data_IF_615775345185
#
_entry.id   IF_615775345185
#
_cell.length_a   1.000
_cell.length_b   1.000
_cell.length_c   1.000
_cell.angle_alpha   90.00
_cell.angle_beta   90.00
_cell.angle_gamma   90.00
#
_symmetry.space_group_name_H-M   'P 1'
#
loop_
_entity.id
_entity.type
_entity.pdbx_description
1 polymer ?
#
# COMPACT_ATOMS: atom_id res chain seq x y z
N UNK A 1 -107.20 17.98 0.05
CA UNK A 1 -105.91 18.45 0.18
C UNK A 1 -104.75 17.75 0.88
N UNK A 2 -104.13 17.15 0.13
CA UNK A 2 -102.58 16.11 -0.02
C UNK A 2 -101.74 16.94 -0.01
N UNK A 3 -100.97 17.15 1.00
CA UNK A 3 -99.53 17.77 1.20
C UNK A 3 -97.84 16.51 0.45
N UNK A 4 -97.70 16.34 -0.59
CA UNK A 4 -96.66 15.46 -1.03
C UNK A 4 -95.54 16.13 -0.17
N UNK A 5 -94.54 15.52 0.50
CA UNK A 5 -93.30 15.97 1.19
C UNK A 5 -92.31 15.03 0.20
N UNK A 6 -91.85 15.96 -0.71
CA UNK A 6 -90.14 14.97 -1.32
C UNK A 6 -88.97 15.01 -0.36
N UNK A 7 -88.62 14.13 0.09
CA UNK A 7 -87.43 13.85 0.34
C UNK A 7 -85.97 13.38 -0.36
N UNK A 8 -85.03 14.75 -0.42
CA UNK A 8 -84.40 14.65 -1.24
C UNK A 8 -83.00 14.43 -0.47
N UNK A 9 -82.90 13.09 -1.15
CA UNK A 9 -81.43 12.31 -0.43
C UNK A 9 -80.01 12.37 -1.00
N UNK A 10 -79.36 13.49 -0.57
CA UNK A 10 -78.14 13.87 -0.77
C UNK A 10 -77.12 12.57 -0.41
N UNK A 11 -76.55 12.09 -1.51
CA UNK A 11 -75.30 11.34 -1.82
C UNK A 11 -74.33 11.45 -1.42
N UNK A 12 -73.89 11.71 -0.57
CA UNK A 12 -72.59 12.46 -0.16
C UNK A 12 -70.85 11.02 -0.80
N UNK A 13 -70.52 11.59 -1.98
CA UNK A 13 -69.36 10.98 -2.42
C UNK A 13 -68.33 11.27 -1.46
N UNK A 14 -68.05 10.45 -0.31
CA UNK A 14 -66.29 10.21 -0.11
C UNK A 14 -65.31 9.99 -0.52
N UNK A 15 -64.45 10.93 -0.92
CA UNK A 15 -63.11 10.51 -1.96
C UNK A 15 -61.97 10.20 -1.10
N UNK A 16 -62.21 8.47 -1.15
CA UNK A 16 -61.08 8.32 -0.10
C UNK A 16 -59.60 8.40 -0.85
N UNK A 17 -58.68 9.39 -0.51
CA UNK A 17 -57.25 9.70 -0.98
C UNK A 17 -56.90 8.54 -0.10
N UNK A 18 -56.77 7.28 -1.06
CA UNK A 18 -55.09 6.91 -0.43
C UNK A 18 -53.96 7.26 -0.35
N UNK A 19 -53.10 7.58 0.68
CA UNK A 19 -51.76 7.76 -0.04
C UNK A 19 -51.14 6.56 -0.83
N UNK A 20 -50.32 7.59 -1.90
CA UNK A 20 -49.98 6.77 -3.15
C UNK A 20 -48.85 6.34 -2.49
N UNK A 21 -48.15 5.46 -1.61
CA UNK A 21 -46.78 5.14 -1.45
C UNK A 21 -45.73 5.31 -2.45
N UNK A 22 -45.20 6.32 -2.66
CA UNK A 22 -44.14 6.76 -3.58
C UNK A 22 -43.29 5.82 -3.09
N UNK A 23 -43.31 4.70 -4.15
CA UNK A 23 -42.06 3.80 -4.10
C UNK A 23 -41.00 4.22 -4.40
N UNK A 24 -39.77 4.70 -3.53
CA UNK A 24 -38.41 5.65 -3.94
C UNK A 24 -38.41 4.72 -5.28
N UNK A 25 -37.47 5.16 -6.58
CA UNK A 25 -37.01 4.58 -7.53
C UNK A 25 -36.35 3.74 -7.30
N UNK A 26 -36.24 2.76 -7.92
CA UNK A 26 -34.67 1.79 -8.29
C UNK A 26 -33.64 2.64 -7.73
N UNK A 27 -32.97 2.29 -6.61
CA UNK A 27 -31.74 3.20 -6.51
C UNK A 27 -31.01 2.49 -7.83
N UNK A 28 -29.81 3.97 -8.50
CA UNK A 28 -29.38 3.86 -9.64
C UNK A 28 -28.32 2.61 -9.50
N UNK A 29 -28.01 1.27 -10.39
CA UNK A 29 -26.74 0.27 -10.18
C UNK A 29 -25.35 1.10 -9.64
N UNK A 30 -24.99 0.79 -8.23
CA UNK A 30 -23.41 0.70 -7.60
C UNK A 30 -22.70 0.42 -9.17
N UNK A 31 -21.33 1.47 -9.15
CA UNK A 31 -20.49 0.56 -9.49
C UNK A 31 -19.88 -0.22 -8.82
N UNK A 32 -19.32 -1.68 -9.37
CA UNK A 32 -18.41 -2.25 -8.93
C UNK A 32 -17.03 -1.92 -8.64
N UNK A 33 -16.58 -1.85 -8.16
CA UNK A 33 -15.04 -1.85 -7.52
C UNK A 33 -14.52 -3.13 -7.17
N UNK A 34 -13.63 -4.17 -7.53
CA UNK A 34 -13.19 -5.10 -7.13
C UNK A 34 -11.40 -4.64 -6.45
N UNK A 35 -11.04 -4.73 -5.41
CA UNK A 35 -9.63 -4.71 -5.10
C UNK A 35 -9.37 -5.93 -4.96
N UNK A 36 -7.64 -6.71 -5.05
CA UNK A 36 -7.09 -7.84 -4.93
C UNK A 36 -6.24 -7.52 -4.26
N UNK A 37 -5.95 -7.42 -3.10
CA UNK A 37 -5.00 -6.95 -2.04
C UNK A 37 -4.05 -8.28 -1.92
N UNK A 38 -2.50 -8.18 -1.92
CA UNK A 38 -1.44 -8.94 -1.78
C UNK A 38 -1.52 -10.19 -0.53
N UNK A 39 -1.69 -9.40 0.71
CA UNK A 39 -2.07 -9.76 2.30
C UNK A 39 -2.08 -8.43 3.04
N UNK A 40 -2.77 -8.77 3.81
CA UNK A 40 -2.88 -8.11 5.06
C UNK A 40 -2.23 -8.00 6.20
N UNK A 41 -0.75 -9.02 6.41
CA UNK A 41 -0.01 -9.35 7.24
C UNK A 41 1.18 -8.32 7.45
N UNK A 42 1.17 -7.43 6.43
CA UNK A 42 2.01 -6.06 6.31
C UNK A 42 1.56 -4.54 7.08
N UNK A 43 2.10 -3.87 7.91
CA UNK A 43 1.27 -2.95 8.44
C UNK A 43 0.73 -2.03 7.01
N UNK A 44 1.82 -1.76 6.54
CA UNK A 44 1.34 -0.70 4.87
C UNK A 44 -0.13 -1.31 3.99
N UNK A 45 -0.19 -3.16 3.52
CA UNK A 45 -1.28 -3.15 2.90
C UNK A 45 -2.42 -3.09 4.15
N UNK A 46 -2.74 -2.95 5.31
CA UNK A 46 -3.63 -2.87 6.35
C UNK A 46 -3.86 -1.54 5.73
N UNK A 47 -3.13 -0.27 6.04
CA UNK A 47 -3.32 1.07 5.76
C UNK A 47 -3.95 1.31 4.56
N UNK A 48 -3.35 0.55 3.62
CA UNK A 48 -4.04 0.52 1.86
C UNK A 48 -5.40 0.37 1.99
N UNK A 49 -5.85 -0.93 2.93
CA UNK A 49 -7.27 -1.01 2.71
C UNK A 49 -7.87 -0.28 3.52
N UNK A 50 -7.49 -0.26 5.03
CA UNK A 50 -8.37 1.02 5.61
C UNK A 50 -8.60 2.73 4.92
N UNK A 51 -7.58 3.05 3.64
CA UNK A 51 -7.49 4.10 3.52
C UNK A 51 -8.52 4.18 2.08
N UNK A 52 -8.14 3.00 1.15
CA UNK A 52 -9.16 2.56 -0.11
C UNK A 52 -11.21 2.42 0.44
N UNK A 53 -10.91 1.79 1.44
CA UNK A 53 -12.67 1.86 1.86
C UNK A 53 -12.92 3.03 2.66
N UNK A 54 -12.51 3.86 3.46
CA UNK A 54 -12.91 4.97 3.88
C UNK A 54 -13.17 5.95 2.41
N UNK A 55 -12.35 6.31 1.55
CA UNK A 55 -12.26 6.69 0.76
C UNK A 55 -13.79 6.53 -0.58
N UNK A 56 -13.73 5.50 -0.83
CA UNK A 56 -14.79 4.70 -1.37
C UNK A 56 -16.56 4.39 -0.18
N UNK A 57 -16.12 4.59 1.12
CA UNK A 57 -17.46 4.87 1.83
C UNK A 57 -18.26 6.47 1.38
N UNK A 58 -17.34 6.96 1.22
CA UNK A 58 -17.58 8.26 0.87
C UNK A 58 -18.64 8.69 -0.53
N UNK A 59 -18.46 7.80 -1.09
CA UNK A 59 -19.47 7.40 -2.57
C UNK A 59 -20.69 6.31 -2.80
N UNK A 60 -21.75 7.21 -2.80
CA UNK A 60 -23.32 6.47 -2.54
C UNK A 60 -23.03 5.53 -3.64
N UNK A 61 -22.35 5.71 -5.08
CA UNK A 61 -23.21 5.46 -5.97
C UNK A 61 -21.48 4.12 -6.12
N UNK A 62 -20.69 3.39 -5.50
CA UNK A 62 -19.57 3.02 -5.49
C UNK A 62 -20.04 1.55 -4.21
N UNK A 63 -19.57 0.32 -5.03
CA UNK A 63 -19.60 -0.82 -4.01
C UNK A 63 -18.13 -1.46 -3.76
N UNK A 64 -17.29 -1.46 -3.00
CA UNK A 64 -16.63 -2.05 -3.44
C UNK A 64 -16.31 -3.43 -2.42
N UNK A 65 -15.46 -4.17 -3.08
CA UNK A 65 -14.87 -5.46 -2.44
C UNK A 65 -13.41 -6.00 -2.66
N UNK A 66 -12.97 -6.19 -0.82
CA UNK A 66 -11.47 -6.45 -0.90
C UNK A 66 -11.30 -8.10 -1.07
N UNK A 67 -10.25 -8.50 -1.35
CA UNK A 67 -9.76 -10.23 -1.48
C UNK A 67 -8.83 -10.19 -0.59
N UNK A 68 -8.20 -10.33 0.07
CA UNK A 68 -7.06 -11.33 0.61
C UNK A 68 -6.32 -11.95 0.29
N UNK A 69 -5.09 -12.24 -0.73
CA UNK A 69 -4.68 -13.22 -0.97
C UNK A 69 -3.46 -14.10 -0.35
N UNK A 70 -3.58 -13.46 0.78
CA UNK A 70 -2.38 -14.36 2.06
C UNK A 70 -0.98 -14.65 1.60
N UNK A 71 -0.55 -13.94 1.09
CA UNK A 71 0.85 -14.06 0.31
C UNK A 71 0.72 -15.15 -0.21
N UNK A 72 -0.18 -15.63 -0.73
CA UNK A 72 -0.25 -16.68 -2.09
C UNK A 72 -0.90 -16.33 -3.42
N UNK A 73 0.05 -16.75 -4.48
CA UNK A 73 -0.17 -16.13 -6.25
C UNK A 73 -1.36 -17.05 -6.67
N UNK A 74 -1.43 -18.09 -6.41
CA UNK A 74 -2.34 -19.26 -6.60
C UNK A 74 -3.60 -18.51 -6.26
N UNK A 75 -3.92 -18.43 -4.78
CA UNK A 75 -4.91 -17.67 -3.93
C UNK A 75 -5.43 -16.16 -5.33
N UNK A 76 -4.29 -15.44 -5.27
CA UNK A 76 -4.59 -14.05 -5.86
C UNK A 76 -5.03 -14.61 -7.68
N UNK A 77 -4.45 -15.36 -8.11
CA UNK A 77 -4.84 -15.44 -9.36
C UNK A 77 -6.68 -16.48 -9.43
N UNK A 78 -6.74 -17.08 -8.65
CA UNK A 78 -8.16 -17.38 -8.49
C UNK A 78 -9.17 -16.48 -7.78
N UNK A 79 -8.78 -15.36 -6.80
CA UNK A 79 -9.64 -14.45 -6.75
C UNK A 79 -9.69 -13.14 -7.77
N UNK A 80 -8.59 -12.92 -9.11
CA UNK A 80 -8.90 -12.24 -10.01
C UNK A 80 -9.54 -13.29 -10.89
N UNK A 81 -9.69 -14.42 -11.21
CA UNK A 81 -10.36 -15.03 -11.90
C UNK A 81 -11.53 -15.12 -11.35
N UNK A 82 -12.23 -14.62 -10.29
CA UNK A 82 -13.46 -14.62 -9.74
C UNK A 82 -14.11 -13.56 -10.16
N UNK A 83 -13.59 -12.30 -9.76
CA UNK A 83 -13.85 -11.02 -10.05
C UNK A 83 -13.95 -10.76 -11.71
N UNK A 84 -12.83 -11.62 -12.70
CA UNK A 84 -13.44 -11.22 -14.25
C UNK A 84 -14.68 -12.12 -14.05
N UNK A 85 -15.18 -13.20 -13.65
CA UNK A 85 -16.91 -13.49 -13.68
C UNK A 85 -17.67 -12.94 -13.21
N UNK A 86 -17.46 -12.17 -12.23
CA UNK A 86 -18.10 -11.38 -11.84
C UNK A 86 -18.83 -9.45 -12.33
N UNK A 87 -17.39 -9.68 -13.26
CA UNK A 87 -17.33 -8.32 -14.20
C UNK A 87 -17.79 -7.29 -13.86
N UNK A 88 -16.39 -6.59 -12.51
CA UNK A 88 -16.54 -5.37 -12.08
C UNK A 88 -16.36 -4.53 -13.00
N UNK A 89 -16.65 -3.08 -12.43
CA UNK A 89 -16.45 -1.61 -13.34
C UNK A 89 -15.14 -1.37 -13.55
N UNK A 90 -14.24 -1.58 -12.06
CA UNK A 90 -13.18 -1.51 -12.04
C UNK A 90 -12.64 -2.32 -11.13
N UNK A 91 -10.97 -3.31 -12.28
CA UNK A 91 -10.21 -4.07 -10.82
C UNK A 91 -9.16 -2.91 -10.59
N UNK A 92 -9.13 -3.24 -9.39
CA UNK A 92 -7.69 -2.69 -8.89
C UNK A 92 -6.79 -3.95 -8.47
N UNK A 93 -5.51 -4.36 -8.38
CA UNK A 93 -4.69 -5.01 -8.29
C UNK A 93 -3.25 -4.98 -7.33
N UNK A 94 -3.10 -5.08 -6.33
CA UNK A 94 -1.50 -4.96 -5.41
C UNK A 94 -1.27 -6.69 -5.69
N UNK A 95 -0.33 -7.00 -6.82
CA UNK A 95 0.06 -8.11 -7.04
C UNK A 95 1.13 -8.79 -6.12
N UNK A 96 1.14 -9.38 -5.60
CA UNK A 96 2.13 -10.42 -4.38
C UNK A 96 3.25 -10.61 -5.08
N UNK A 97 3.41 -11.20 -6.74
CA UNK A 97 4.23 -10.78 -7.26
C UNK A 97 4.45 -10.82 -8.61
N UNK A 98 5.50 -10.58 -9.47
CA UNK A 98 5.61 -9.71 -10.63
C UNK A 98 5.08 -10.40 -11.68
N UNK A 99 5.77 -12.00 -12.25
CA UNK A 99 5.71 -12.70 -12.87
C UNK A 99 4.18 -13.98 -12.99
N UNK A 100 3.79 -14.22 -11.54
CA UNK A 100 2.67 -15.03 -11.38
C UNK A 100 1.48 -14.25 -12.10
N UNK A 101 1.48 -12.77 -11.50
CA UNK A 101 0.20 -11.98 -12.06
C UNK A 101 -0.41 -11.57 -13.36
N UNK A 102 1.03 -11.67 -13.98
CA UNK A 102 1.19 -10.83 -15.35
C UNK A 102 -0.15 -11.25 -15.96
N UNK A 103 -0.22 -13.17 -16.32
CA UNK A 103 -1.40 -13.30 -17.23
C UNK A 103 -2.48 -13.32 -16.77
N UNK A 104 -3.27 -13.10 -15.44
CA UNK A 104 -4.35 -12.94 -14.78
C UNK A 104 -4.90 -11.87 -15.29
N UNK A 105 -3.84 -10.46 -14.97
CA UNK A 105 -4.02 -9.29 -15.21
C UNK A 105 -5.05 -8.86 -16.83
N UNK A 106 -3.80 -9.69 -17.48
CA UNK A 106 -4.13 -9.75 -19.29
C UNK A 106 -5.43 -10.50 -19.39
N UNK A 107 -5.65 -11.00 -18.89
CA UNK A 107 -7.34 -11.97 -19.31
C UNK A 107 -7.86 -10.90 -18.23
N UNK A 108 -7.91 -9.73 -17.43
CA UNK A 108 -9.16 -9.03 -16.89
C UNK A 108 -9.12 -8.18 -17.93
N UNK A 109 -7.75 -7.57 -18.52
CA UNK A 109 -8.25 -6.59 -19.48
C UNK A 109 -9.04 -7.04 -21.01
N UNK A 110 -8.48 -8.62 -21.38
CA UNK A 110 -9.02 -8.44 -22.75
C UNK A 110 -10.56 -9.41 -22.01
N UNK A 111 -10.85 -9.61 -20.61
CA UNK A 111 -12.22 -9.50 -20.77
C UNK A 111 -13.23 -8.10 -20.63
N UNK A 112 -12.82 -6.80 -21.18
CA UNK A 112 -13.24 -5.35 -21.07
C UNK A 112 -12.81 -4.83 -20.01
N UNK A 113 -12.54 -5.44 -18.42
CA UNK A 113 -12.25 -4.95 -17.13
C UNK A 113 -11.07 -4.04 -17.14
N UNK A 114 -11.59 -2.45 -17.09
CA UNK A 114 -10.38 -1.59 -16.71
C UNK A 114 -9.47 -2.18 -15.05
N UNK A 115 -7.97 -1.87 -15.07
CA UNK A 115 -7.70 -2.73 -14.80
C UNK A 115 -6.39 -1.63 -14.07
N UNK A 116 -6.19 -1.00 -12.78
CA UNK A 116 -5.05 -0.77 -11.87
C UNK A 116 -4.49 -1.48 -11.20
N UNK A 117 -3.06 -1.22 -12.40
CA UNK A 117 -2.12 -2.07 -10.96
C UNK A 117 -1.48 -1.31 -10.02
N UNK A 118 -1.43 -1.28 -8.96
CA UNK A 118 -0.98 -1.08 -7.23
C UNK A 118 -0.15 -1.07 -6.92
N UNK A 119 0.84 -0.55 -6.67
CA UNK A 119 2.12 -0.60 -6.43
C UNK A 119 2.88 -1.89 -6.33
N UNK A 120 3.11 -2.47 -6.84
CA UNK A 120 3.55 -3.10 -7.22
C UNK A 120 3.79 -3.44 -8.74
N UNK A 121 4.55 -3.62 -9.44
CA UNK A 121 4.52 -3.73 -10.91
C UNK A 121 4.51 -5.12 -11.74
N UNK A 122 3.65 -5.38 -12.94
CA UNK A 122 4.01 -6.93 -13.02
C UNK A 122 4.96 -6.77 -14.37
N UNK A 123 5.60 -7.65 -15.05
CA UNK A 123 6.54 -8.29 -16.12
C UNK A 123 6.12 -7.72 -17.27
N UNK A 124 4.50 -7.10 -17.50
CA UNK A 124 4.28 -6.80 -19.26
C UNK A 124 3.29 -5.63 -18.21
N UNK A 125 3.01 -4.70 -19.56
CA UNK A 125 1.81 -3.52 -18.99
C UNK A 125 0.53 -3.58 -19.19
N UNK A 126 -0.31 -5.61 -18.60
CA UNK A 126 -1.27 -6.16 -18.95
C UNK A 126 -2.00 -5.28 -17.73
N UNK A 127 -2.96 -3.73 -17.83
CA UNK A 127 -3.32 -2.67 -17.34
C UNK A 127 -3.55 -1.86 -17.84
N UNK A 128 -4.71 -1.22 -17.34
CA UNK A 128 -5.38 -0.13 -17.85
C UNK A 128 -4.02 1.22 -17.88
N UNK A 129 -3.74 1.75 -15.89
CA UNK A 129 -2.99 2.00 -15.48
C UNK A 129 -2.13 1.42 -14.38
N UNK A 130 -0.76 1.74 -14.15
CA UNK A 130 0.46 1.80 -13.29
C UNK A 130 0.21 2.49 -12.34
N UNK A 131 0.21 2.62 -11.07
CA UNK A 131 0.22 3.23 -9.93
C UNK A 131 1.20 2.88 -9.23
N UNK A 132 2.07 3.26 -8.59
CA UNK A 132 3.35 3.49 -7.83
C UNK A 132 4.08 4.43 -7.69
N UNK A 133 5.45 4.08 -6.56
CA UNK A 133 5.88 5.11 -6.12
C UNK A 133 7.82 4.58 -6.42
N UNK A 134 8.55 5.60 -6.52
CA UNK A 134 10.02 5.53 -7.17
C UNK A 134 10.94 4.51 -6.44
N UNK A 135 10.84 3.20 -6.34
CA UNK A 135 11.64 2.57 -5.10
C UNK A 135 12.89 2.71 -5.26
N UNK A 136 13.59 3.10 -7.19
CA UNK A 136 14.60 3.04 -6.66
C UNK A 136 15.50 4.48 -7.01
N UNK A 137 14.58 5.61 -6.86
CA UNK A 137 14.38 6.59 -5.57
C UNK A 137 14.80 6.79 -4.14
N UNK A 138 14.22 5.63 -3.48
CA UNK A 138 14.26 4.95 -2.33
C UNK A 138 15.38 4.41 -1.98
N UNK A 139 15.74 3.23 -2.86
CA UNK A 139 17.04 2.57 -2.63
C UNK A 139 18.41 3.60 -2.89
N UNK A 140 18.16 4.53 -3.51
CA UNK A 140 19.36 5.57 -3.58
C UNK A 140 19.25 6.80 -2.37
N UNK A 141 18.33 7.35 -2.14
CA UNK A 141 18.38 7.98 -1.05
C UNK A 141 18.83 6.87 0.35
N UNK A 142 18.47 5.86 0.10
CA UNK A 142 18.90 4.96 1.59
C UNK A 142 20.03 4.85 2.07
N UNK A 143 20.80 4.41 0.89
CA UNK A 143 22.23 4.27 -0.03
C UNK A 143 23.12 5.64 0.45
N UNK A 144 22.30 7.01 0.29
CA UNK A 144 23.14 7.68 0.31
C UNK A 144 23.21 7.98 2.14
N UNK A 145 21.90 8.02 2.32
CA UNK A 145 21.70 8.20 4.02
C UNK A 145 22.44 7.28 4.64
N UNK A 146 23.37 5.91 4.08
CA UNK A 146 24.24 5.52 5.16
C UNK A 146 25.39 5.54 5.03
N UNK A 147 25.75 6.10 3.64
CA UNK A 147 27.02 6.76 3.75
C UNK A 147 27.45 8.21 4.20
N UNK A 148 26.52 9.36 4.12
CA UNK A 148 26.47 10.26 5.01
C UNK A 148 26.28 10.09 6.87
N UNK A 149 26.04 9.03 7.23
CA UNK A 149 25.64 8.53 8.63
C UNK A 149 27.46 7.88 8.89
N UNK A 150 27.93 6.92 7.81
CA UNK A 150 29.24 6.59 8.22
C UNK A 150 30.69 7.63 7.81
N UNK A 151 30.41 8.48 7.01
CA UNK A 151 31.23 9.49 7.34
C UNK A 151 31.00 10.63 8.49
N UNK A 152 29.83 10.77 8.72
CA UNK A 152 29.67 11.74 10.13
C UNK A 152 30.37 10.66 11.23
N UNK A 153 30.10 9.46 11.27
CA UNK A 153 30.30 8.39 12.68
C UNK A 153 32.55 8.82 12.44
N UNK A 154 32.59 8.41 11.49
CA UNK A 154 34.32 8.00 11.20
C UNK A 154 35.15 8.99 10.66
N UNK A 155 34.40 10.37 9.91
CA UNK A 155 35.08 11.31 9.27
C UNK A 155 35.22 10.59 7.70
N UNK A 156 34.84 9.70 7.34
CA UNK A 156 35.26 9.15 5.56
C UNK A 156 33.92 7.71 6.10
N UNK A 157 33.61 7.89 4.67
CA UNK A 157 32.42 6.97 4.46
C UNK A 157 33.39 5.12 4.29
N UNK A 158 33.09 4.67 5.67
CA UNK A 158 33.54 3.18 5.91
C UNK A 158 32.78 2.12 6.92
N UNK A 159 32.66 1.39 6.88
CA UNK A 159 31.92 0.71 7.63
C UNK A 159 31.34 -0.63 7.24
N UNK A 160 30.27 -1.26 8.53
CA UNK A 160 29.70 -2.46 7.53
C UNK A 160 28.11 -2.81 8.01
N UNK A 161 27.75 -2.61 6.71
CA UNK A 161 26.10 -2.81 6.79
C UNK A 161 25.58 -4.13 6.48
N UNK A 162 24.46 -4.40 7.44
CA UNK A 162 23.09 -5.48 7.01
C UNK A 162 22.05 -5.65 6.35
N UNK A 163 21.72 -5.77 5.23
CA UNK A 163 20.96 -5.35 4.74
C UNK A 163 19.60 -6.72 4.97
N UNK A 164 18.24 -6.37 4.68
CA UNK A 164 16.99 -7.16 5.73
C UNK A 164 16.45 -6.94 4.10
N UNK A 165 16.48 -8.00 3.19
CA UNK A 165 16.01 -7.59 2.27
C UNK A 165 14.04 -7.69 2.37
N UNK A 166 13.31 -7.51 1.39
CA UNK A 166 11.85 -7.84 1.28
C UNK A 166 11.66 -9.56 0.51
N UNK A 167 10.23 -9.47 0.19
CA UNK A 167 10.21 -10.92 -1.00
C UNK A 167 11.39 -10.56 -2.40
N UNK A 168 11.87 -11.37 -2.72
CA UNK A 168 11.97 -11.78 -4.01
C UNK A 168 11.28 -11.74 -5.29
N UNK A 169 11.61 -11.25 -6.43
CA UNK A 169 10.86 -10.88 -7.08
C UNK A 169 10.19 -10.07 -7.42
N UNK A 170 9.90 -9.07 -6.27
CA UNK A 170 9.26 -8.22 -6.21
C UNK A 170 9.82 -6.53 -6.68
N UNK A 171 9.14 -6.22 -7.66
CA UNK A 171 10.12 -4.58 -8.12
C UNK A 171 10.17 -3.94 -6.94
N UNK A 172 9.90 -3.64 -6.11
CA UNK A 172 9.85 -2.75 -4.66
C UNK A 172 11.18 -3.20 -4.13
N UNK A 173 11.48 -4.69 -3.85
CA UNK A 173 12.50 -5.32 -3.57
C UNK A 173 13.81 -4.25 -4.02
N UNK A 174 14.03 -5.38 -5.88
CA UNK A 174 14.55 -4.76 -6.65
C UNK A 174 15.03 -3.59 -6.65
N UNK A 175 14.38 -2.82 -6.71
CA UNK A 175 14.88 -1.47 -7.06
C UNK A 175 15.30 -0.74 -5.86
N UNK A 176 15.10 -1.06 -4.93
CA UNK A 176 15.53 -0.41 -3.31
C UNK A 176 16.58 -1.29 -3.26
N UNK A 177 17.08 -2.71 -3.38
CA UNK A 177 18.53 -3.21 -3.38
C UNK A 177 19.50 -2.32 -4.13
N UNK A 178 18.90 -2.04 -5.48
CA UNK A 178 19.80 -1.84 -6.90
C UNK A 178 20.32 -0.20 -6.48
N UNK A 179 19.16 0.54 -5.91
CA UNK A 179 19.13 1.91 -5.87
C UNK A 179 20.21 1.76 -4.72
N UNK A 180 20.27 0.90 -3.57
CA UNK A 180 21.40 1.38 -2.02
C UNK A 180 22.45 0.98 -2.84
N UNK A 181 22.70 -0.18 -3.89
CA UNK A 181 23.94 -0.61 -3.71
C UNK A 181 24.77 0.51 -4.97
N UNK A 182 23.92 0.79 -6.05
CA UNK A 182 24.61 1.88 -6.98
C UNK A 182 25.35 2.84 -5.86
N UNK A 183 24.72 3.52 -5.43
CA UNK A 183 25.50 4.41 -4.25
C UNK A 183 26.35 4.09 -3.18
N UNK A 184 26.43 2.49 -2.71
CA UNK A 184 27.68 1.94 -1.95
C UNK A 184 28.80 2.00 -2.42
N UNK A 185 28.69 1.45 -4.12
CA UNK A 185 29.72 0.99 -4.90
C UNK A 185 30.72 2.06 -4.99
N UNK A 186 29.94 3.51 -5.27
CA UNK A 186 31.22 4.56 -4.91
C UNK A 186 31.79 4.96 -3.67
N UNK A 187 31.34 4.39 -2.62
CA UNK A 187 32.00 4.19 -1.52
C UNK A 187 32.68 3.41 -0.64
N UNK A 188 33.82 3.02 -1.23
CA UNK A 188 35.07 1.41 -1.29
C UNK A 188 35.02 0.98 -0.16
N UNK A 189 35.29 2.34 0.87
CA UNK A 189 35.04 1.75 2.40
C UNK A 189 34.04 1.22 3.02
N UNK A 190 33.03 1.03 2.65
CA UNK A 190 31.60 0.70 3.22
C UNK A 190 31.51 -0.88 2.43
N UNK A 191 31.19 -1.74 3.30
CA UNK A 191 30.63 -3.73 2.95
C UNK A 191 29.66 -3.74 3.19
N UNK A 192 28.60 -4.02 2.47
CA UNK A 192 27.10 -5.14 2.86
C UNK A 192 27.94 -6.48 3.10
N UNK A 193 28.27 -6.76 4.71
CA UNK A 193 28.57 -7.76 5.06
C UNK A 193 27.68 -9.24 5.44
N UNK A 194 26.26 -8.92 4.96
CA UNK A 194 25.10 -9.72 5.16
C UNK A 194 24.34 -9.58 4.50
N UNK A 195 23.39 -10.32 3.84
CA UNK A 195 22.58 -10.16 3.25
C UNK A 195 20.98 -11.24 4.08
N UNK A 196 19.69 -10.49 3.98
CA UNK A 196 19.46 -11.96 4.76
C UNK A 196 17.43 -11.65 3.91
N UNK A 197 16.77 -12.10 3.81
CA UNK A 197 15.67 -12.45 2.92
C UNK A 197 14.36 -12.56 4.32
N UNK A 198 13.68 -11.25 4.13
CA UNK A 198 12.96 -11.50 4.98
C UNK A 198 11.05 -11.20 5.23
N UNK A 199 10.85 -11.24 3.94
CA UNK A 199 9.57 -11.69 3.56
C UNK A 199 8.42 -10.32 3.51
N UNK A 200 9.00 -8.78 4.06
CA UNK A 200 8.03 -8.00 4.61
C UNK A 200 8.16 -8.31 5.97
N UNK A 201 8.22 -9.07 6.78
CA UNK A 201 7.77 -9.63 7.91
C UNK A 201 8.67 -9.57 9.09
N UNK A 202 8.56 -8.45 10.07
CA UNK A 202 9.07 -7.79 11.52
C UNK A 202 9.39 -9.33 12.08
N UNK A 203 8.90 -10.60 11.98
CA UNK A 203 9.49 -11.71 13.06
C UNK A 203 10.41 -12.39 11.99
N UNK A 204 10.35 -12.12 10.67
CA UNK A 204 11.40 -13.04 10.11
C UNK A 204 12.37 -12.50 9.94
N UNK A 205 12.73 -10.99 9.47
CA UNK A 205 13.73 -10.15 9.93
C UNK A 205 14.22 -10.55 11.82
N UNK A 206 13.68 -10.10 13.05
CA UNK A 206 14.00 -10.56 13.58
C UNK A 206 14.73 -11.74 13.96
N UNK A 207 14.08 -13.10 13.22
CA UNK A 207 15.40 -14.11 13.10
C UNK A 207 16.50 -14.22 12.82
N UNK A 208 16.04 -13.50 11.17
CA UNK A 208 17.67 -13.54 10.47
C UNK A 208 18.87 -12.39 11.51
N UNK A 209 18.46 -11.70 12.51
CA UNK A 209 19.03 -10.62 12.69
C UNK A 209 19.38 -11.35 13.01
N UNK A 210 18.86 -12.24 14.83
CA UNK A 210 19.78 -12.82 15.78
C UNK A 210 20.78 -14.22 15.76
N UNK A 211 20.77 -14.18 14.18
CA UNK A 211 21.45 -15.45 13.55
C UNK A 211 22.56 -14.30 13.04
N UNK A 212 22.46 -13.33 12.27
CA UNK A 212 23.73 -12.40 11.72
C UNK A 212 24.15 -11.85 13.07
N UNK A 213 23.91 -11.45 13.72
CA UNK A 213 24.54 -10.84 15.29
C UNK A 213 25.47 -12.12 15.77
N UNK A 214 25.13 -12.91 15.91
CA UNK A 214 26.48 -14.44 16.43
C UNK A 214 27.15 -14.41 15.59
N UNK A 215 26.97 -13.76 14.19
CA UNK A 215 28.22 -14.59 12.82
C UNK A 215 28.84 -12.98 13.08
N UNK A 216 28.49 -11.71 13.26
CA UNK A 216 28.97 -10.55 12.89
C UNK A 216 29.21 -9.97 14.37
N UNK A 217 30.57 -9.87 14.48
CA UNK A 217 30.63 -9.30 15.94
C UNK A 217 30.73 -7.11 15.59
N UNK A 218 30.36 -7.17 14.48
CA UNK A 218 30.24 -5.26 14.22
C UNK A 218 29.90 -4.82 13.44
N UNK A 219 28.97 -4.10 13.25
CA UNK A 219 27.68 -3.96 12.45
C UNK A 219 27.22 -2.59 12.95
N UNK A 220 27.43 -1.39 11.29
CA UNK A 220 27.46 -0.26 11.46
C UNK A 220 26.00 0.80 11.40
N UNK A 221 25.35 -0.13 10.46
CA UNK A 221 23.87 -0.02 9.77
C UNK A 221 23.22 -1.03 10.08
N UNK A 222 22.10 -1.04 9.69
CA UNK A 222 20.87 -2.04 9.54
C UNK A 222 20.11 -1.34 8.39
N UNK A 223 20.02 -2.00 7.36
CA UNK A 223 19.14 -1.31 6.20
C UNK A 223 17.98 -2.16 6.03
N UNK A 224 17.01 -2.01 6.43
CA UNK A 224 15.59 -2.79 6.42
C UNK A 224 14.72 -2.18 5.19
N UNK A 225 14.12 -3.07 4.08
CA UNK A 225 13.73 -2.65 3.10
C UNK A 225 12.44 -2.00 3.65
N UNK A 226 11.69 -2.26 4.75
CA UNK A 226 10.73 -1.46 5.14
C UNK A 226 10.68 -1.62 6.69
N UNK A 227 9.70 -0.62 7.45
CA UNK A 227 10.20 -0.40 8.99
C UNK A 227 10.00 -1.41 9.85
N UNK A 228 8.84 -2.59 9.49
CA UNK A 228 8.76 -3.56 10.21
C UNK A 228 9.86 -4.70 10.31
N UNK A 229 10.46 -4.74 8.91
CA UNK A 229 11.85 -5.51 8.76
C UNK A 229 13.06 -4.70 9.75
N UNK A 230 13.08 -3.51 9.65
CA UNK A 230 14.14 -3.20 10.37
C UNK A 230 13.71 -2.35 11.83
N UNK A 231 12.55 -2.58 12.46
CA UNK A 231 12.24 -2.88 13.97
C UNK A 231 12.57 -4.17 14.14
N UNK A 232 11.69 -5.28 13.10
CA UNK A 232 12.61 -6.79 14.18
C UNK A 232 13.69 -6.65 14.24
N UNK A 233 15.02 -6.52 13.50
CA UNK A 233 16.15 -6.19 13.37
C UNK A 233 16.45 -5.75 14.24
N UNK A 234 16.08 -4.20 14.98
CA UNK A 234 16.36 -3.43 16.33
C UNK A 234 15.92 -4.24 17.09
N UNK A 235 14.66 -5.09 17.32
CA UNK A 235 14.25 -6.14 18.71
C UNK A 235 15.24 -6.74 18.90
N UNK A 236 15.44 -7.36 17.73
CA UNK A 236 16.96 -8.63 17.89
C UNK A 236 18.16 -8.21 18.72
N UNK A 237 19.02 -6.72 18.14
CA UNK A 237 19.84 -6.07 18.55
C UNK A 237 19.77 -5.69 19.92
N UNK A 238 18.85 -5.31 20.32
CA UNK A 238 18.13 -5.20 21.98
C UNK A 238 18.34 -6.12 22.86
N UNK A 239 17.28 -7.65 22.44
CA UNK A 239 17.40 -8.65 22.86
C UNK A 239 19.19 -9.23 23.58
N UNK A 240 20.04 -8.47 22.83
CA UNK A 240 21.46 -9.03 22.81
C UNK A 240 22.17 -7.69 23.22
N UNK A 241 21.43 -6.32 24.17
CA UNK A 241 22.03 -5.32 24.03
C UNK A 241 23.43 -4.48 23.73
N UNK A 242 22.84 -4.96 22.25
CA UNK A 242 23.56 -4.57 21.13
C UNK A 242 23.17 -3.30 19.91
N UNK A 243 22.08 -2.70 20.55
CA UNK A 243 21.14 -2.22 19.29
C UNK A 243 21.69 0.02 19.22
N UNK A 244 22.58 0.03 21.03
CA UNK A 244 23.36 1.22 20.35
C UNK A 244 24.79 1.30 19.61
N UNK A 245 25.30 -0.37 19.23
CA UNK A 245 26.04 -0.29 18.05
C UNK A 245 25.81 0.35 16.76
N UNK A 246 24.58 0.14 16.22
CA UNK A 246 24.58 0.18 15.31
C UNK A 246 23.15 1.08 14.96
N UNK A 247 23.00 1.73 13.59
CA UNK A 247 21.45 2.79 13.57
C UNK A 247 20.87 1.48 12.61
N UNK A 248 19.37 1.78 12.72
CA UNK A 248 18.68 1.10 11.87
C UNK A 248 17.28 2.12 10.86
N UNK A 249 17.67 2.00 9.48
CA UNK A 249 17.10 2.74 8.84
C UNK A 249 15.58 1.70 7.72
N UNK A 250 14.72 1.97 7.60
CA UNK A 250 13.46 1.37 7.23
C UNK A 250 13.22 2.25 5.98
N UNK A 251 12.26 1.81 5.88
CA UNK A 251 11.06 2.10 4.28
C UNK A 251 9.29 2.41 4.80
N UNK A 252 8.79 3.18 3.93
CA UNK A 252 7.10 2.72 4.59
C UNK A 252 7.01 4.41 4.88
N UNK A 253 7.06 4.82 6.22
CA UNK A 253 7.31 6.16 6.57
C UNK A 253 5.81 6.63 6.95
N UNK A 254 5.17 5.28 7.80
CA UNK A 254 3.46 5.31 7.87
C UNK A 254 3.62 5.86 9.09
N UNK A 255 2.23 7.02 9.18
CA UNK A 255 2.26 7.44 10.42
C UNK A 255 1.32 6.97 11.60
N UNK A 256 0.62 7.66 12.76
CA UNK A 256 0.32 6.75 13.61
C UNK A 256 1.38 5.95 14.65
N UNK A 257 0.73 5.59 15.26
CA UNK A 257 1.35 5.00 17.07
C UNK A 257 2.29 3.89 16.59
N UNK A 258 2.00 3.14 15.74
CA UNK A 258 2.82 2.06 15.54
C UNK A 258 3.81 2.40 14.01
N UNK A 259 3.39 2.88 13.27
CA UNK A 259 4.38 3.40 12.00
C UNK A 259 5.59 3.75 12.07
N UNK A 260 6.67 3.89 11.36
CA UNK A 260 7.89 4.48 10.97
C UNK A 260 8.02 5.67 11.49
N UNK A 261 7.16 6.42 11.06
CA UNK A 261 7.42 7.97 11.56
C UNK A 261 7.67 8.41 12.90
N UNK A 262 6.70 7.25 13.66
CA UNK A 262 6.79 7.05 15.10
C UNK A 262 8.34 6.81 15.80
N UNK A 263 8.59 5.52 15.22
CA UNK A 263 9.79 4.59 15.20
C UNK A 263 11.19 6.11 15.46
N UNK A 264 11.21 6.36 14.41
CA UNK A 264 12.37 7.71 14.29
C UNK A 264 12.01 8.61 14.83
N UNK A 265 10.83 9.13 15.51
CA UNK A 265 10.51 10.19 16.78
C UNK A 265 11.23 9.66 18.33
N UNK A 266 10.91 7.90 18.32
CA UNK A 266 11.30 7.41 19.39
C UNK A 266 12.98 6.94 19.60
N UNK A 267 13.62 7.53 18.74
CA UNK A 267 15.03 6.95 18.40
C UNK A 267 15.24 5.55 18.09
N UNK A 268 14.28 4.62 17.86
CA UNK A 268 14.49 3.11 17.30
C UNK A 268 15.02 3.21 15.93
N UNK A 269 14.35 3.81 14.70
CA UNK A 269 15.30 4.17 13.61
C UNK A 269 15.89 5.62 12.73
N UNK A 270 17.03 5.40 12.93
CA UNK A 270 17.62 6.55 12.54
C UNK A 270 16.72 7.25 10.97
N UNK A 271 16.02 6.62 10.25
CA UNK A 271 15.55 7.22 9.56
C UNK A 271 14.28 6.22 8.52
N UNK A 272 13.84 6.84 7.97
CA UNK A 272 12.72 6.20 7.13
C UNK A 272 12.26 7.29 5.92
N UNK A 273 11.91 6.28 5.27
CA UNK A 273 11.80 6.74 3.57
C UNK A 273 10.51 6.57 3.20
N UNK A 274 9.31 7.93 3.24
CA UNK A 274 7.82 7.46 3.15
C UNK A 274 7.81 7.03 1.73
N UNK A 275 6.82 6.05 1.24
CA UNK A 275 6.52 5.41 0.72
C UNK A 275 4.94 5.72 0.56
N UNK A 276 4.61 6.43 -0.81
CA UNK A 276 3.27 6.63 -0.66
C UNK A 276 2.67 5.20 -0.87
N UNK A 277 0.94 5.47 -0.32
CA UNK A 277 -0.13 4.11 -0.46
C UNK A 277 -0.49 4.15 -1.70
N UNK A 278 -0.22 5.16 -2.42
CA UNK A 278 -0.85 4.97 -3.72
C UNK A 278 -2.54 5.05 -4.02
N UNK A 279 -2.95 4.78 -2.63
CA UNK A 279 -4.43 4.84 -2.82
C UNK A 279 -5.33 6.21 -2.96
N UNK A 280 -4.86 6.96 -2.86
CA UNK A 280 -5.77 8.20 -3.29
C UNK A 280 -5.75 8.45 -5.00
N UNK A 281 -4.62 8.14 -5.06
CA UNK A 281 -4.52 8.29 -7.35
C UNK A 281 -5.05 7.17 -7.57
N UNK A 282 -5.17 5.82 -6.98
CA UNK A 282 -5.93 4.89 -7.35
C UNK A 282 -7.51 5.04 -7.00
N UNK A 283 -8.12 5.93 -6.17
CA UNK A 283 -9.36 5.76 -6.29
C UNK A 283 -9.59 7.44 -7.05
N UNK A 284 -8.66 8.45 -7.11
CA UNK A 284 -8.88 9.79 -8.25
C UNK A 284 -9.00 9.15 -9.47
N UNK A 285 -8.17 8.22 -9.59
CA UNK A 285 -7.94 7.64 -11.32
C UNK A 285 -9.59 6.63 -11.23
N UNK A 286 -9.58 6.26 -10.65
CA UNK A 286 -11.13 5.03 -10.42
C UNK A 286 -12.06 6.25 -10.92
N UNK A 287 -12.66 6.61 -9.86
CA UNK A 287 -13.50 7.30 -10.27
C UNK A 287 -13.64 8.32 -11.72
N UNK A 288 -12.85 8.66 -12.30
CA UNK A 288 -12.59 9.03 -13.65
C UNK A 288 -12.86 8.10 -14.78
N UNK A 289 -11.78 6.92 -14.52
CA UNK A 289 -12.75 5.76 -15.23
C UNK A 289 -14.04 5.01 -15.25
N UNK A 290 -14.62 5.31 -13.95
CA UNK A 290 -16.07 5.19 -13.84
C UNK A 290 -17.21 5.86 -14.54
N UNK A 291 -16.89 7.52 -14.16
CA UNK A 291 -17.65 8.04 -14.51
C UNK A 291 -17.46 9.24 -15.47
N UNK A 292 -16.31 8.80 -16.74
CA UNK A 292 -16.31 9.82 -17.69
C UNK A 292 -15.34 8.80 -18.83
N UNK A 293 -16.76 8.28 -19.57
CA UNK A 293 -16.24 7.43 -20.70
C UNK A 293 -15.03 8.12 -21.87
N UNK A 294 -14.71 9.28 -21.61
CA UNK A 294 -13.53 10.06 -22.99
C UNK A 294 -12.35 10.05 -21.65
N UNK A 295 -12.27 9.53 -20.36
CA UNK A 295 -11.36 9.94 -20.08
C UNK A 295 -10.02 8.50 -19.96
N UNK A 296 -9.07 9.05 -20.10
CA UNK A 296 -7.96 8.06 -20.78
C UNK A 296 -6.81 7.79 -19.61
N UNK A 297 -6.86 7.30 -19.06
CA UNK A 297 -5.46 7.55 -17.96
C UNK A 297 -3.99 7.47 -18.50
N UNK A 298 -3.18 8.62 -18.11
CA UNK A 298 -1.86 8.18 -18.52
C UNK A 298 -1.28 7.13 -18.01
N UNK A 299 -0.65 6.36 -18.65
CA UNK A 299 0.09 4.94 -18.96
C UNK A 299 0.66 4.18 -16.94
N UNK A 300 1.05 5.55 -16.53
CA UNK A 300 1.92 5.42 -14.86
C UNK A 300 1.54 6.89 -14.38
N UNK A 301 1.23 6.46 -12.88
CA UNK A 301 1.80 7.73 -12.02
C UNK A 301 2.77 7.12 -11.13
N UNK A 302 3.80 7.52 -11.28
CA UNK A 302 5.08 7.56 -10.09
C UNK A 302 5.22 8.66 -8.84
N UNK A 303 4.74 8.59 -7.88
CA UNK A 303 4.47 9.29 -6.83
C UNK A 303 6.17 9.31 -6.18
N UNK A 304 5.78 10.22 -5.56
CA UNK A 304 7.94 10.60 -5.29
C UNK A 304 8.03 10.61 -3.37
N UNK A 305 8.80 10.25 -2.83
CA UNK A 305 9.12 9.43 -1.43
C UNK A 305 9.55 10.88 -1.16
N UNK A 306 9.61 10.64 0.29
CA UNK A 306 10.35 11.86 0.91
C UNK A 306 11.38 11.23 1.89
N UNK A 307 12.69 11.51 2.17
CA UNK A 307 13.30 10.94 3.81
C UNK A 307 12.55 11.56 5.05
N UNK A 308 12.69 10.87 5.78
CA UNK A 308 12.04 11.28 7.44
C UNK A 308 13.14 10.76 8.12
N UNK A 309 13.54 12.00 9.13
CA UNK A 309 14.85 12.11 9.97
C UNK A 309 14.01 12.43 11.18
N UNK A 310 14.72 12.47 12.27
CA UNK A 310 14.25 13.46 13.52
C UNK A 310 14.11 14.85 12.96
N UNK A 311 14.54 14.80 12.41
CA UNK A 311 14.57 16.70 12.04
C UNK A 311 13.21 17.06 11.71
N UNK A 312 12.27 16.17 10.56
CA UNK A 312 11.96 16.38 10.49
C UNK A 312 9.63 15.05 10.60
N UNK A 313 10.52 14.24 11.62
CA UNK A 313 9.69 13.34 11.88
C UNK A 313 8.04 14.25 12.39
N UNK A 314 8.17 15.09 13.35
CA UNK A 314 7.15 15.87 14.16
C UNK A 314 5.86 16.14 13.23
N UNK A 315 6.76 16.82 12.01
CA UNK A 315 5.80 17.27 11.16
C UNK A 315 5.34 15.92 9.96
N UNK A 316 5.87 15.57 9.38
CA UNK A 316 5.65 14.26 9.00
C UNK A 316 4.55 12.97 9.96
N UNK A 317 5.00 13.08 11.11
CA UNK A 317 3.38 12.40 11.86
C UNK A 317 2.34 12.77 12.03
N UNK A 318 2.43 14.46 11.84
CA UNK A 318 1.12 15.13 11.69
C UNK A 318 0.29 15.23 10.39
N UNK A 319 1.19 15.04 9.43
CA UNK A 319 1.01 15.11 8.10
C UNK A 319 -0.11 13.66 7.81
N UNK A 320 1.00 12.52 7.97
CA UNK A 320 0.52 11.02 7.45
C UNK A 320 -0.29 10.36 8.66
N UNK A 321 -0.53 10.95 10.05
CA UNK A 321 -1.69 10.36 11.17
C UNK A 321 -3.08 10.74 10.48
N UNK A 322 -3.90 9.89 9.99
CA UNK A 322 -5.66 10.03 9.84
C UNK A 322 -6.75 9.16 10.54
#
# INVERSE_FOLDING_TARGET
>A
MNRKFAILALVGTVLLCLPACRQKPPGARKHFVAFSQCNNAEPYRAAQNQLIEKLFEEKSDVQLVIADAQQDNSKQIAQIETFIRQKPDLLIVAPNERAPLTEVMGRAMAAGIPVICLERDITQPNYTTFIGADNLAIGKMAGQFMVDSLQHKYGKPQGKVVEIRGLLGVEAEMERYNGAHDVLKAASGIRVVHEAVADWLQSNARERMLEILRAQPEIDVVYGHNDPMAVGAYLAARDLGREKQMIFIGVDGLGGPAGGVKKVMDGVLAATFYYPLCVDKAVEVGEHILHDANFHPDKQYILQPELITAANASQMYQKLTF
#
